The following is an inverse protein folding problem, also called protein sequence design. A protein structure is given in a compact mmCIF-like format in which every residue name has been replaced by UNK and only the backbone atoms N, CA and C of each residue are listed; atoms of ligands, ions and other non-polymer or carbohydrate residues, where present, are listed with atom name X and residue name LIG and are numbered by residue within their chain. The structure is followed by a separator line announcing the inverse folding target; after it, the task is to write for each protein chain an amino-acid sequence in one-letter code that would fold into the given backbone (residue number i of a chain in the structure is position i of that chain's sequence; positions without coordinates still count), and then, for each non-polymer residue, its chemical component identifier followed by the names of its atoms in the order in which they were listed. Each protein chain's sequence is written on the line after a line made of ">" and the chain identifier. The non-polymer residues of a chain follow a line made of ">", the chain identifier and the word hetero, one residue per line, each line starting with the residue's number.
data_IF_022125981898
#
_entry.id   IF_022125981898
#
_cell.length_a   1.000
_cell.length_b   1.000
_cell.length_c   1.000
_cell.angle_alpha   90.00
_cell.angle_beta   90.00
_cell.angle_gamma   90.00
#
_symmetry.space_group_name_H-M   'P 1'
#
loop_
_entity.id
_entity.type
_entity.pdbx_description
1 polymer ?
#
# COMPACT_ATOMS: atom_id res chain seq x y z
N UNK A 1 -42.98 15.12 -5.28
CA UNK A 1 -42.00 13.31 -4.88
C UNK A 1 -40.82 13.08 -5.42
N UNK A 2 -39.95 13.98 -4.83
CA UNK A 2 -38.47 14.15 -6.13
C UNK A 2 -37.99 12.87 -5.75
N UNK A 3 -37.93 12.53 -6.95
CA UNK A 3 -36.79 10.78 -6.88
C UNK A 3 -35.50 11.80 -7.54
N UNK A 4 -34.51 11.07 -6.26
CA UNK A 4 -33.00 11.19 -6.62
C UNK A 4 -32.90 9.90 -7.27
N UNK A 5 -32.44 9.62 -8.51
CA UNK A 5 -31.57 8.73 -9.21
C UNK A 5 -30.06 8.33 -8.19
N UNK A 6 -30.21 7.26 -7.75
CA UNK A 6 -29.54 6.97 -7.00
C UNK A 6 -28.46 6.14 -8.29
N UNK A 7 -27.39 6.93 -8.73
CA UNK A 7 -26.29 6.51 -9.49
C UNK A 7 -25.12 5.23 -8.70
N UNK A 8 -25.40 4.40 -8.41
CA UNK A 8 -24.85 3.09 -7.54
C UNK A 8 -24.10 2.80 -9.04
N UNK A 9 -23.02 3.81 -8.66
CA UNK A 9 -21.18 3.41 -9.81
C UNK A 9 -20.98 1.76 -9.80
N UNK A 10 -21.53 1.22 -10.14
CA UNK A 10 -21.14 -0.23 -9.84
C UNK A 10 -19.76 -0.70 -10.85
N UNK A 11 -19.10 -0.29 -10.26
CA UNK A 11 -17.38 -0.53 -10.71
C UNK A 11 -18.14 -2.36 -11.35
N UNK A 12 -17.16 -2.46 -12.89
CA UNK A 12 -17.36 -3.91 -12.73
C UNK A 12 -15.99 -4.66 -12.41
N UNK A 13 -16.05 -5.69 -11.66
CA UNK A 13 -14.88 -6.34 -10.97
C UNK A 13 -14.59 -7.18 -12.36
N UNK A 14 -14.75 -6.98 -13.35
CA UNK A 14 -14.03 -7.84 -14.34
C UNK A 14 -12.96 -6.52 -15.38
N UNK A 15 -13.78 -5.21 -15.32
CA UNK A 15 -12.73 -3.96 -15.09
C UNK A 15 -11.19 -4.07 -14.49
N UNK A 16 -11.89 -4.43 -12.91
CA UNK A 16 -10.32 -4.10 -12.30
C UNK A 16 -9.51 -5.16 -12.35
N UNK A 17 -10.25 -6.26 -12.42
CA UNK A 17 -9.24 -7.29 -12.57
C UNK A 17 -8.71 -7.31 -14.21
N UNK A 18 -8.89 -6.98 -15.19
CA UNK A 18 -7.96 -6.46 -16.33
C UNK A 18 -6.89 -5.45 -16.21
N UNK A 19 -7.24 -4.25 -15.51
CA UNK A 19 -6.53 -3.14 -14.83
C UNK A 19 -5.07 -4.23 -14.14
N UNK A 20 -5.65 -4.58 -13.54
CA UNK A 20 -4.57 -5.62 -11.96
C UNK A 20 -3.75 -6.00 -12.27
N UNK A 21 -4.33 -7.14 -13.58
CA UNK A 21 -3.33 -8.25 -14.36
C UNK A 21 -2.52 -7.76 -15.21
N UNK A 22 -2.49 -6.39 -15.57
CA UNK A 22 -1.49 -5.92 -17.18
C UNK A 22 -0.45 -5.08 -15.67
N UNK A 23 -0.70 -5.09 -14.72
CA UNK A 23 0.93 -3.98 -13.67
C UNK A 23 1.24 -4.92 -13.52
N UNK A 24 2.80 -5.31 -13.82
CA UNK A 24 3.50 -6.14 -12.76
C UNK A 24 3.72 -5.72 -11.55
N UNK A 25 3.23 -6.96 -10.53
CA UNK A 25 3.10 -6.35 -8.95
C UNK A 25 4.39 -6.73 -8.42
N UNK A 26 4.73 -5.81 -7.72
CA UNK A 26 6.44 -5.99 -6.92
C UNK A 26 6.27 -7.43 -6.40
N UNK A 27 7.30 -7.85 -6.23
CA UNK A 27 6.94 -8.91 -5.52
C UNK A 27 7.20 -8.84 -4.38
N UNK A 28 6.09 -9.07 -3.33
CA UNK A 28 6.07 -9.10 -1.33
C UNK A 28 7.35 -9.80 -1.33
N UNK A 29 8.33 -9.03 -0.49
CA UNK A 29 9.70 -9.38 0.31
C UNK A 29 9.31 -9.63 2.05
N UNK A 30 9.91 -10.83 2.14
CA UNK A 30 9.88 -10.76 4.11
C UNK A 30 11.09 -9.83 3.80
N UNK A 31 10.93 -8.75 5.52
CA UNK A 31 11.47 -7.81 5.83
C UNK A 31 13.49 -8.43 6.29
N UNK A 32 13.27 -9.96 7.03
CA UNK A 32 14.16 -10.72 7.06
C UNK A 32 15.20 -11.27 6.06
N UNK A 33 14.66 -10.75 4.73
CA UNK A 33 15.34 -10.97 3.11
C UNK A 33 16.11 -9.70 2.88
N UNK A 34 15.98 -9.15 3.63
CA UNK A 34 16.29 -7.05 3.43
C UNK A 34 17.96 -7.61 3.83
N UNK A 35 18.62 -6.80 3.60
CA UNK A 35 20.11 -6.29 3.81
C UNK A 35 20.14 -5.31 5.07
N UNK A 36 20.24 -5.72 6.16
CA UNK A 36 19.92 -4.46 7.46
C UNK A 36 20.56 -3.17 7.34
N UNK A 37 22.15 -3.36 5.99
CA UNK A 37 22.79 -2.00 5.93
C UNK A 37 22.55 -1.54 4.61
N UNK A 38 21.70 -2.33 3.63
CA UNK A 38 22.08 -2.22 2.07
C UNK A 38 20.68 -0.55 2.01
N UNK A 39 21.16 0.68 1.51
CA UNK A 39 20.19 1.47 1.50
C UNK A 39 19.34 1.16 0.01
N UNK A 40 18.14 1.13 0.81
CA UNK A 40 16.69 0.82 -0.49
C UNK A 40 16.06 2.08 -0.51
N UNK A 41 15.64 1.98 -1.59
CA UNK A 41 15.04 3.42 -2.42
C UNK A 41 13.54 3.38 -2.15
N UNK A 42 12.52 3.86 -0.85
CA UNK A 42 11.57 3.76 -0.46
C UNK A 42 10.81 4.88 -1.69
N UNK A 43 9.97 4.19 -2.42
CA UNK A 43 9.18 5.06 -3.20
C UNK A 43 7.77 5.21 -2.69
N UNK A 44 7.27 4.64 -1.69
CA UNK A 44 5.91 4.62 -1.09
C UNK A 44 5.43 4.39 0.46
N UNK A 45 5.16 4.63 1.31
CA UNK A 45 4.76 3.88 2.60
C UNK A 45 2.82 4.56 2.79
N UNK A 46 2.68 2.97 3.09
CA UNK A 46 0.82 3.48 3.26
C UNK A 46 0.50 2.78 4.33
N UNK A 47 -0.37 3.07 5.03
CA UNK A 47 -1.01 2.58 6.53
C UNK A 47 -2.10 1.96 5.24
N UNK A 48 -2.11 0.11 6.06
CA UNK A 48 -2.98 -0.42 5.38
C UNK A 48 -3.27 -1.52 6.64
N UNK A 49 -4.97 -2.12 6.27
CA UNK A 49 -5.36 -3.09 7.11
C UNK A 49 -4.93 -4.18 6.87
N UNK A 50 -3.92 -4.62 7.80
CA UNK A 50 -3.10 -6.37 7.57
C UNK A 50 -4.23 -7.29 8.65
N UNK A 51 -4.30 -8.98 8.66
CA UNK A 51 -4.60 -9.50 9.07
C UNK A 51 -4.69 -9.75 10.57
N UNK A 52 -3.77 -9.03 10.91
CA UNK A 52 -3.60 -8.73 12.71
C UNK A 52 -3.56 -7.49 13.18
N UNK A 53 -4.05 -6.95 12.18
CA UNK A 53 -4.18 -5.11 12.88
C UNK A 53 -3.49 -4.12 11.64
N UNK A 54 -3.25 -2.83 11.81
CA UNK A 54 -2.89 -2.02 10.79
C UNK A 54 -1.08 -2.36 10.74
N UNK A 55 -0.80 -2.50 9.58
CA UNK A 55 0.51 -2.17 9.21
C UNK A 55 1.21 -1.43 8.12
N UNK A 56 2.69 -0.87 7.81
CA UNK A 56 2.98 0.38 7.04
C UNK A 56 3.25 -1.27 5.87
N UNK A 57 2.47 -1.17 4.61
CA UNK A 57 3.12 -1.62 3.65
C UNK A 57 4.12 -0.38 2.63
N UNK A 58 5.36 -0.54 2.65
CA UNK A 58 6.52 -0.12 2.27
C UNK A 58 6.80 -0.43 0.93
N UNK A 59 6.63 0.02 0.04
CA UNK A 59 7.13 0.29 -1.63
C UNK A 59 8.26 0.69 -1.37
N UNK A 60 9.31 0.00 -2.13
CA UNK A 60 10.59 -0.66 -2.86
C UNK A 60 10.48 -0.61 -3.97
N UNK A 61 12.12 0.02 -4.80
CA UNK A 61 12.02 0.19 -5.69
C UNK A 61 12.00 -1.01 -6.81
N UNK A 62 12.08 -2.05 -6.01
CA UNK A 62 12.61 -3.80 -6.80
C UNK A 62 11.23 -4.67 -5.99
N UNK A 63 10.75 -3.94 -4.97
CA UNK A 63 9.84 -4.78 -4.09
C UNK A 63 8.73 -4.29 -2.80
N UNK A 64 8.42 -4.93 -2.51
CA UNK A 64 6.92 -4.68 -1.60
C UNK A 64 7.17 -5.11 -0.01
N UNK A 65 7.28 -4.47 0.63
CA UNK A 65 7.68 -5.09 2.41
C UNK A 65 5.91 -4.28 3.40
N UNK A 66 5.90 -5.76 3.84
CA UNK A 66 5.03 -5.23 4.76
C UNK A 66 5.60 -5.23 6.68
N UNK A 67 5.70 -4.02 7.04
CA UNK A 67 6.15 -3.86 8.25
C UNK A 67 5.25 -4.59 9.62
N UNK A 68 5.60 -5.46 10.46
CA UNK A 68 5.06 -5.57 11.32
C UNK A 68 4.77 -4.56 12.20
N UNK A 69 3.49 -4.76 13.35
CA UNK A 69 2.70 -3.71 14.00
C UNK A 69 3.55 -2.99 15.00
N UNK A 70 4.74 -4.12 15.35
CA UNK A 70 5.58 -3.42 16.64
C UNK A 70 6.77 -1.94 15.75
N UNK A 71 6.89 -2.14 14.53
CA UNK A 71 7.39 -1.26 14.23
C UNK A 71 6.44 -0.32 13.49
N UNK A 72 5.40 -0.55 13.12
CA UNK A 72 3.99 0.05 12.53
C UNK A 72 3.81 1.45 13.60
N UNK A 73 3.80 1.38 14.92
CA UNK A 73 3.70 2.98 15.89
C UNK A 73 4.97 3.30 15.73
N UNK A 74 5.91 2.99 15.61
CA UNK A 74 7.05 4.21 15.50
C UNK A 74 7.44 5.18 13.99
N UNK A 75 6.89 4.12 13.37
CA UNK A 75 7.50 4.69 11.79
C UNK A 75 6.11 5.20 11.45
N UNK A 76 4.69 4.94 11.72
CA UNK A 76 3.23 5.83 11.19
C UNK A 76 4.04 7.33 11.19
N UNK A 77 4.41 7.76 12.56
CA UNK A 77 4.39 9.85 12.33
C UNK A 77 5.05 9.98 11.11
N UNK A 78 6.29 9.34 10.51
CA UNK A 78 7.01 9.62 9.16
C UNK A 78 5.97 9.20 8.10
N UNK A 79 5.14 8.28 8.10
CA UNK A 79 4.72 7.99 6.61
C UNK A 79 3.48 8.81 6.34
N UNK A 80 2.81 9.27 7.38
CA UNK A 80 2.17 10.61 7.23
C UNK A 80 2.60 11.92 7.34
N UNK A 81 3.43 12.03 7.33
CA UNK A 81 4.41 13.01 6.52
C UNK A 81 4.65 13.19 5.22
N UNK A 82 5.14 11.82 4.37
CA UNK A 82 5.30 11.13 3.36
C UNK A 82 3.95 11.37 2.25
N UNK A 83 2.99 11.24 2.88
CA UNK A 83 1.30 12.03 2.23
C UNK A 83 1.35 13.01 1.62
N UNK A 84 1.69 13.91 2.47
CA UNK A 84 1.94 15.48 2.17
C UNK A 84 2.96 16.06 1.30
N UNK A 85 3.80 14.72 0.87
CA UNK A 85 4.84 15.37 -0.66
C UNK A 85 4.13 14.50 -1.87
N UNK A 86 2.98 15.22 -2.01
CA UNK A 86 2.66 14.64 -3.82
C UNK A 86 3.90 15.78 -4.31
N UNK A 87 4.94 15.07 -4.95
CA UNK A 87 5.39 14.92 -6.00
C UNK A 87 4.84 14.72 -7.63
#
# INVERSE_FOLDING_TARGET
>A
MVYYPTTTTTMNLSQINSVCRVTPQKPVRSLQELTIDAPEEILSAKRVSGKFGPQILLELKESVVFLPQRVTDAIAPHVDALKGQNL
#
